data_IF_805486496748
#
_entry.id   IF_805486496748
#
_cell.length_a   1.000
_cell.length_b   1.000
_cell.length_c   1.000
_cell.angle_alpha   90.00
_cell.angle_beta   90.00
_cell.angle_gamma   90.00
#
_symmetry.space_group_name_H-M   'P 1'
#
loop_
_entity.id
_entity.type
_entity.pdbx_description
1 polymer ?
#
# COMPACT_ATOMS: atom_id res chain seq x y z
N UNK A 1 -14.84 4.18 -1.23
CA UNK A 1 -14.99 4.26 -0.45
C UNK A 1 -14.49 3.43 0.90
N UNK A 2 -14.69 4.05 2.26
CA UNK A 2 -13.61 3.61 3.56
C UNK A 2 -13.57 2.49 3.35
N UNK A 3 -14.06 1.11 3.37
CA UNK A 3 -13.87 0.22 3.46
C UNK A 3 -12.95 -0.69 2.15
N UNK A 4 -12.66 0.24 0.97
CA UNK A 4 -12.11 -0.71 -0.34
C UNK A 4 -10.93 0.24 0.23
N UNK A 5 -10.59 1.34 0.53
CA UNK A 5 -9.52 2.29 1.17
C UNK A 5 -8.94 1.05 2.23
N UNK A 6 -9.56 0.87 3.39
CA UNK A 6 -9.00 0.03 4.34
C UNK A 6 -8.55 -1.33 3.66
N UNK A 7 -8.98 -1.91 2.72
CA UNK A 7 -8.23 -3.22 2.44
C UNK A 7 -7.39 -2.55 1.47
N UNK A 8 -6.96 -1.44 0.89
CA UNK A 8 -6.38 -1.46 -0.29
C UNK A 8 -4.96 -0.96 0.92
N UNK A 9 -5.28 -0.69 1.57
CA UNK A 9 -3.85 -0.10 3.01
C UNK A 9 -3.96 -1.65 3.35
N UNK A 10 -4.19 -2.30 4.02
CA UNK A 10 -3.71 -3.47 4.70
C UNK A 10 -3.52 -4.32 3.71
N UNK A 11 -3.72 -4.52 2.81
CA UNK A 11 -2.79 -5.06 1.25
C UNK A 11 -1.32 -5.08 1.04
N UNK A 12 -1.81 -3.69 0.61
CA UNK A 12 -0.14 -2.49 0.69
C UNK A 12 0.52 -2.99 1.76
N UNK A 13 0.83 -2.70 2.89
CA UNK A 13 1.38 -2.69 4.29
C UNK A 13 1.70 -4.23 4.42
N UNK A 14 0.83 -5.46 3.99
CA UNK A 14 0.99 -7.30 3.83
C UNK A 14 2.56 -7.03 3.03
N UNK A 15 2.07 -6.41 1.57
CA UNK A 15 2.93 -6.82 0.50
C UNK A 15 4.64 -5.89 0.63
N UNK A 16 4.43 -4.80 1.10
CA UNK A 16 5.55 -4.16 1.65
C UNK A 16 6.25 -4.78 2.91
N UNK A 17 5.48 -5.17 3.74
CA UNK A 17 5.91 -6.35 5.10
C UNK A 17 6.73 -7.30 4.51
N UNK A 18 6.21 -8.04 3.86
CA UNK A 18 6.78 -9.33 2.64
C UNK A 18 8.08 -9.01 1.90
N UNK A 19 8.24 -7.88 1.26
CA UNK A 19 9.33 -7.16 0.83
C UNK A 19 10.73 -6.46 1.33
N UNK A 20 9.96 -6.15 2.72
CA UNK A 20 10.92 -6.26 3.72
C UNK A 20 11.87 -7.52 4.28
N UNK A 21 10.86 -8.57 4.62
CA UNK A 21 11.65 -9.52 4.45
C UNK A 21 12.22 -10.37 3.58
N UNK A 22 11.80 -10.19 2.35
CA UNK A 22 12.60 -11.17 0.84
C UNK A 22 13.72 -10.07 0.47
N UNK A 23 14.01 -8.72 1.26
CA UNK A 23 14.86 -8.18 0.58
C UNK A 23 16.23 -8.10 2.14
N UNK A 24 15.64 -8.73 3.43
CA UNK A 24 16.67 -9.07 4.44
C UNK A 24 17.20 -10.31 3.92
N UNK A 25 16.03 -11.17 2.99
CA UNK A 25 16.71 -12.47 3.20
C UNK A 25 17.83 -12.27 2.15
N UNK A 26 17.83 -12.16 1.08
CA UNK A 26 18.60 -11.64 -0.18
C UNK A 26 19.90 -10.87 0.72
N UNK A 27 20.26 -9.86 1.62
CA UNK A 27 20.65 -9.65 1.97
C UNK A 27 21.82 -10.50 2.62
N UNK A 28 21.21 -10.99 3.33
CA UNK A 28 21.93 -12.12 4.40
C UNK A 28 22.58 -13.27 3.34
N UNK A 29 21.91 -13.36 2.30
CA UNK A 29 22.76 -14.53 1.03
C UNK A 29 23.82 -13.73 0.60
N UNK A 30 23.88 -12.54 -0.06
CA UNK A 30 24.72 -11.50 -0.67
C UNK A 30 25.70 -11.51 0.60
N UNK A 31 25.96 -11.09 1.48
CA UNK A 31 26.67 -10.72 3.17
C UNK A 31 27.15 -12.80 3.02
N UNK A 32 27.14 -13.81 3.11
CA UNK A 32 27.33 -14.93 2.94
C UNK A 32 28.04 -15.38 1.91
N UNK A 33 27.96 -14.56 0.49
CA UNK A 33 28.44 -14.73 -0.58
C UNK A 33 29.76 -13.94 -0.76
N UNK A 34 29.91 -12.58 0.31
CA UNK A 34 30.39 -12.10 -0.13
C UNK A 34 31.65 -12.57 0.52
N UNK A 35 31.42 -13.19 2.19
CA UNK A 35 32.07 -13.58 3.24
C UNK A 35 33.16 -15.03 2.20
N UNK A 36 32.49 -15.66 1.74
CA UNK A 36 32.75 -17.52 0.43
C UNK A 36 33.92 -16.42 -0.18
N UNK A 37 33.39 -15.46 -1.15
CA UNK A 37 34.57 -14.23 -2.13
C UNK A 37 36.17 -14.19 -1.09
N UNK A 38 35.88 -13.88 -0.48
CA UNK A 38 36.81 -13.01 0.37
C UNK A 38 37.86 -14.72 1.16
N UNK A 39 36.99 -15.32 1.58
CA UNK A 39 37.51 -16.93 1.45
C UNK A 39 38.31 -17.83 0.31
N UNK A 40 37.74 -17.20 -0.75
CA UNK A 40 37.92 -18.20 -2.12
C UNK A 40 39.63 -17.21 -2.01
N UNK A 41 39.31 -15.57 -2.69
CA UNK A 41 40.45 -14.92 -3.05
C UNK A 41 41.78 -14.63 -2.15
N UNK A 42 41.97 -15.13 -0.88
CA UNK A 42 42.46 -15.66 0.48
C UNK A 42 43.90 -16.87 0.24
N UNK A 43 42.83 -17.69 -0.33
CA UNK A 43 43.28 -19.32 -0.89
C UNK A 43 43.86 -18.90 -1.72
N UNK A 44 43.69 -18.12 -3.05
CA UNK A 44 44.02 -18.23 -4.17
C UNK A 44 45.42 -17.38 -4.22
N UNK A 45 44.94 -16.18 -3.58
CA UNK A 45 46.31 -15.27 -2.92
C UNK A 45 47.41 -16.30 -2.40
N UNK A 46 46.99 -17.09 -1.49
CA UNK A 46 48.01 -18.24 -0.73
C UNK A 46 48.90 -19.11 -1.80
N UNK A 47 47.92 -19.98 -2.57
CA UNK A 47 49.12 -20.43 -3.97
C UNK A 47 49.48 -19.61 -4.53
N UNK A 48 48.93 -18.14 -5.39
CA UNK A 48 49.85 -17.42 -5.89
C UNK A 48 51.40 -16.98 -4.91
N UNK A 49 51.34 -16.62 -3.99
CA UNK A 49 52.74 -16.61 -3.30
C UNK A 49 53.76 -17.67 -3.02
N UNK A 50 53.22 -19.13 -3.44
CA UNK A 50 53.59 -20.28 -3.49
C UNK A 50 53.87 -20.89 -4.60
N UNK A 51 53.91 -19.84 -5.57
CA UNK A 51 54.22 -19.75 -7.05
C UNK A 51 53.19 -20.55 -7.96
N UNK A 52 51.97 -21.69 -7.16
CA UNK A 52 51.62 -22.18 -7.75
C UNK A 52 49.88 -21.68 -8.20
N UNK A 53 49.74 -20.72 -8.59
CA UNK A 53 49.01 -19.94 -9.55
C UNK A 53 49.05 -18.65 -9.96
N UNK A 54 48.82 -18.24 -11.13
CA UNK A 54 48.85 -16.94 -11.50
C UNK A 54 48.25 -15.85 -11.22
N UNK A 55 49.01 -14.91 -11.47
CA UNK A 55 48.47 -13.28 -10.96
C UNK A 55 47.18 -13.11 -11.88
N UNK A 56 47.07 -13.86 -13.08
CA UNK A 56 45.68 -13.25 -13.57
C UNK A 56 44.47 -14.19 -12.67
N UNK A 57 44.30 -14.91 -12.13
CA UNK A 57 43.65 -15.86 -11.21
C UNK A 57 43.26 -14.97 -10.10
N UNK A 58 43.85 -14.64 -9.25
CA UNK A 58 44.31 -13.39 -8.35
C UNK A 58 43.39 -11.98 -8.83
N UNK A 59 43.47 -11.81 -9.97
CA UNK A 59 43.11 -10.48 -10.23
C UNK A 59 41.21 -10.45 -10.95
N UNK A 60 41.13 -12.15 -11.56
CA UNK A 60 40.18 -12.50 -11.70
C UNK A 60 38.91 -12.70 -10.58
N UNK A 61 39.65 -13.83 -9.01
CA UNK A 61 38.85 -13.59 -7.87
C UNK A 61 38.64 -12.36 -7.38
N UNK A 62 39.77 -11.23 -7.44
CA UNK A 62 39.34 -9.64 -6.96
C UNK A 62 38.19 -9.46 -7.88
N UNK A 63 38.03 -9.60 -9.35
CA UNK A 63 37.35 -8.78 -9.68
C UNK A 63 35.37 -9.54 -8.96
N UNK A 64 35.55 -11.13 -9.26
CA UNK A 64 34.04 -11.46 -8.87
C UNK A 64 33.71 -10.82 -7.58
N UNK A 65 34.81 -10.68 -6.40
CA UNK A 65 34.34 -10.26 -5.18
C UNK A 65 34.06 -8.88 -4.94
N UNK A 66 34.42 -8.27 -5.99
CA UNK A 66 33.90 -6.73 -6.04
C UNK A 66 32.79 -6.77 -6.71
N UNK A 67 32.20 -7.35 -7.81
CA UNK A 67 31.15 -7.48 -8.31
C UNK A 67 29.86 -8.06 -6.99
N UNK A 68 30.30 -8.81 -6.55
CA UNK A 68 29.38 -9.66 -5.40
C UNK A 68 29.12 -8.48 -4.21
N UNK A 69 30.28 -7.31 -3.92
CA UNK A 69 30.21 -6.71 -2.77
C UNK A 69 29.53 -5.32 -3.67
N UNK A 70 29.50 -5.33 -4.89
CA UNK A 70 28.64 -4.28 -5.18
C UNK A 70 27.05 -4.57 -5.12
N UNK A 71 26.62 -5.68 -5.18
CA UNK A 71 24.79 -5.92 -4.53
C UNK A 71 24.19 -5.61 -3.00
N UNK A 72 25.18 -5.48 -2.29
CA UNK A 72 25.38 -5.32 -1.20
C UNK A 72 24.52 -3.80 -0.63
N UNK A 73 25.12 -2.57 -1.11
CA UNK A 73 24.43 -1.76 -1.42
C UNK A 73 23.26 -1.58 -1.51
N UNK A 74 23.08 -2.12 -2.81
CA UNK A 74 22.09 -2.19 -3.65
C UNK A 74 20.83 -2.55 -2.95
N UNK A 75 21.31 -3.52 -2.01
CA UNK A 75 19.76 -4.38 -1.47
C UNK A 75 19.60 -3.78 0.04
N UNK A 76 20.69 -2.91 0.97
CA UNK A 76 20.45 -1.91 1.37
C UNK A 76 19.63 -0.85 1.34
N UNK A 77 20.02 -0.29 0.12
CA UNK A 77 18.93 0.91 -0.14
C UNK A 77 17.47 0.31 -0.28
N UNK A 78 17.18 -0.60 -0.93
CA UNK A 78 16.10 -0.93 -1.26
C UNK A 78 15.67 -1.47 -0.01
N UNK A 79 16.08 -1.89 1.12
CA UNK A 79 15.36 -2.41 2.16
C UNK A 79 15.10 -1.39 2.89
N UNK A 80 16.17 -0.03 3.33
CA UNK A 80 16.11 0.91 3.63
C UNK A 80 14.27 1.70 3.17
N UNK A 81 14.61 2.30 1.93
CA UNK A 81 13.08 2.37 1.14
C UNK A 81 11.94 1.91 1.43
N UNK A 82 11.84 0.45 1.85
CA UNK A 82 10.84 -0.29 1.95
C UNK A 82 10.19 -0.13 3.51
N UNK A 83 11.05 -0.08 4.17
CA UNK A 83 11.16 0.42 5.70
C UNK A 83 10.59 1.39 5.92
N UNK A 84 11.04 2.45 5.56
CA UNK A 84 10.25 4.07 4.97
C UNK A 84 9.20 3.87 4.74
N UNK A 85 8.65 3.20 3.50
CA UNK A 85 7.10 2.95 2.55
C UNK A 85 6.41 2.32 3.42
N UNK A 86 6.83 1.52 4.62
CA UNK A 86 6.12 1.16 5.25
C UNK A 86 5.42 1.82 6.73
N UNK A 87 6.73 2.74 7.08
CA UNK A 87 6.26 3.48 7.87
C UNK A 87 4.90 4.52 7.35
N UNK A 88 5.10 5.20 6.48
CA UNK A 88 4.43 5.84 5.64
C UNK A 88 3.11 5.16 5.66
N UNK A 89 2.85 3.76 5.42
CA UNK A 89 1.57 2.95 5.51
C UNK A 89 1.12 3.14 6.80
N UNK A 90 1.97 3.14 7.92
CA UNK A 90 1.22 2.98 9.65
C UNK A 90 0.84 4.44 10.04
N UNK A 91 1.39 5.23 9.08
CA UNK A 91 1.17 7.14 9.48
C UNK A 91 2.22 7.32 10.35
N UNK A 92 3.10 6.66 10.60
CA UNK A 92 4.08 7.24 11.50
C UNK A 92 5.80 7.79 10.77
N UNK A 93 6.55 8.85 11.32
CA UNK A 93 7.60 9.17 10.30
C UNK A 93 8.53 8.14 9.84
N UNK A 94 8.80 8.01 9.01
CA UNK A 94 10.16 7.19 8.33
C UNK A 94 11.16 6.75 9.26
N UNK A 95 12.15 5.80 9.69
CA UNK A 95 12.76 5.51 10.38
C UNK A 95 12.05 5.14 11.97
N UNK A 96 10.77 5.20 11.71
CA UNK A 96 10.58 4.99 13.02
C UNK A 96 10.29 3.46 13.36
N UNK A 97 9.43 2.53 12.73
CA UNK A 97 10.45 1.13 12.95
C UNK A 97 11.40 0.49 12.72
N UNK A 98 12.48 1.15 12.61
CA UNK A 98 13.60 0.88 11.98
C UNK A 98 13.92 -0.24 12.92
N UNK A 99 14.55 -0.23 14.17
CA UNK A 99 14.86 -1.06 15.44
C UNK A 99 14.17 -2.27 15.16
N UNK A 100 12.90 -2.64 15.18
CA UNK A 100 12.04 -3.72 15.55
C UNK A 100 11.97 -4.31 14.47
N UNK A 101 12.49 -3.93 13.50
CA UNK A 101 12.43 -4.22 12.07
C UNK A 101 14.24 -5.04 11.78
N UNK A 102 15.07 -4.60 12.65
CA UNK A 102 16.07 -4.93 12.32
C UNK A 102 16.63 -6.10 12.21
N UNK A 103 16.09 -6.97 13.15
CA UNK A 103 16.01 -8.50 13.11
C UNK A 103 15.24 -8.96 12.13
N UNK A 104 16.55 -9.79 11.33
CA UNK A 104 16.07 -10.97 10.39
C UNK A 104 14.80 -11.74 10.56
N UNK A 105 13.70 -11.82 10.30
CA UNK A 105 12.26 -12.73 10.42
C UNK A 105 12.74 -13.49 9.16
N UNK A 106 11.41 -14.38 9.71
CA UNK A 106 11.08 -15.15 8.48
C UNK A 106 10.10 -14.62 7.02
N UNK A 107 10.55 -15.13 5.94
CA UNK A 107 9.13 -14.46 5.24
C UNK A 107 8.08 -15.12 5.35
N UNK A 108 6.95 -14.64 5.65
CA UNK A 108 5.09 -14.93 6.17
C UNK A 108 5.09 -15.80 5.05
N UNK A 109 4.27 -16.96 5.16
CA UNK A 109 3.77 -18.33 5.09
C UNK A 109 2.22 -17.51 4.21
N UNK A 110 1.54 -17.49 2.77
CA UNK A 110 0.62 -16.50 2.57
C UNK A 110 -0.52 -18.16 3.87
N UNK A 111 -1.82 -17.85 4.45
CA UNK A 111 -2.50 -18.64 4.73
C UNK A 111 -2.89 -19.85 3.72
N UNK A 112 -3.61 -20.50 4.24
CA UNK A 112 -4.63 -21.82 3.23
C UNK A 112 -5.92 -21.15 3.03
N UNK A 113 -5.92 -20.60 2.11
CA UNK A 113 -7.96 -20.54 1.44
C UNK A 113 -9.34 -21.49 1.61
N UNK A 114 -9.18 -21.69 3.10
CA UNK A 114 -10.16 -22.80 3.41
C UNK A 114 -11.32 -22.89 2.78
N UNK A 115 -12.05 -21.12 2.52
CA UNK A 115 -13.81 -21.21 2.05
C UNK A 115 -13.60 -20.00 1.19
N UNK A 116 -13.52 -20.09 -0.08
CA UNK A 116 -13.51 -18.51 -0.91
C UNK A 116 -15.13 -18.00 -0.95
N UNK A 117 -16.52 -18.87 -0.95
CA UNK A 117 -17.62 -18.89 -0.90
C UNK A 117 -18.03 -18.64 -2.47
N UNK A 118 -19.00 -18.17 -3.10
CA UNK A 118 -19.48 -18.52 -3.64
C UNK A 118 -19.18 -17.29 -4.77
N UNK A 119 -18.72 -17.15 -5.90
CA UNK A 119 -18.99 -16.23 -6.75
C UNK A 119 -19.27 -15.07 -7.18
N UNK A 120 -20.27 -14.75 -6.73
CA UNK A 120 -21.62 -14.53 -6.39
C UNK A 120 -20.83 -13.34 -4.90
N UNK A 121 -20.66 -13.98 -3.72
CA UNK A 121 -20.12 -13.23 -2.87
C UNK A 121 -18.73 -12.46 -2.79
N UNK A 122 -17.96 -12.97 -3.76
CA UNK A 122 -17.06 -12.74 -4.14
C UNK A 122 -17.02 -11.06 -4.98
N UNK A 123 -17.92 -11.10 -5.73
CA UNK A 123 -18.36 -9.81 -6.43
C UNK A 123 -19.01 -8.89 -5.58
N UNK A 124 -19.94 -8.96 -4.73
CA UNK A 124 -20.36 -8.80 -3.67
C UNK A 124 -19.69 -7.51 -2.75
N UNK A 125 -18.57 -8.37 -2.50
CA UNK A 125 -17.28 -7.45 -1.36
C UNK A 125 -15.97 -7.11 -2.69
N UNK A 126 -16.54 -6.71 -3.95
CA UNK A 126 -15.24 -5.84 -4.25
C UNK A 126 -15.67 -4.40 -4.82
N UNK A 127 -14.93 -3.88 -3.73
CA UNK A 127 -15.24 -2.34 -3.46
C UNK A 127 -15.29 -1.51 -4.71
N UNK A 128 -14.88 -1.62 -6.10
CA UNK A 128 -15.23 -0.99 -6.90
C UNK A 128 -16.62 -1.31 -7.19
N UNK A 129 -16.99 -2.40 -7.35
CA UNK A 129 -18.39 -2.43 -7.72
C UNK A 129 -19.15 -2.18 -6.95
N UNK A 130 -18.95 -1.97 -5.48
CA UNK A 130 -19.52 -1.05 -4.21
C UNK A 130 -19.73 0.08 -4.87
N UNK A 131 -18.73 0.58 -5.20
CA UNK A 131 -18.80 2.27 -5.59
C UNK A 131 -19.64 2.72 -7.12
N UNK A 132 -19.34 1.79 -7.81
CA UNK A 132 -19.81 1.79 -9.11
C UNK A 132 -21.64 2.03 -8.83
N UNK A 133 -22.05 0.89 -7.62
CA UNK A 133 -23.56 0.90 -7.46
C UNK A 133 -24.01 1.92 -6.69
N UNK A 134 -23.58 2.20 -5.85
CA UNK A 134 -23.71 3.48 -4.99
C UNK A 134 -23.57 4.61 -5.99
N UNK A 135 -22.65 4.74 -6.99
CA UNK A 135 -22.71 6.46 -8.27
C UNK A 135 -23.92 6.09 -9.12
N UNK A 136 -24.69 5.22 -9.55
CA UNK A 136 -25.50 4.13 -9.91
C UNK A 136 -27.10 5.09 -9.10
N UNK A 137 -26.85 4.13 -7.81
CA UNK A 137 -28.04 4.50 -7.28
C UNK A 137 -28.07 6.45 -6.77
N UNK A 138 -27.33 6.92 -6.61
CA UNK A 138 -26.92 8.62 -7.02
C UNK A 138 -27.23 9.48 -7.72
N UNK A 139 -27.15 8.78 -8.89
CA UNK A 139 -27.61 9.52 -10.41
C UNK A 139 -29.12 9.45 -10.50
N UNK A 140 -29.61 8.22 -9.85
CA UNK A 140 -31.32 7.44 -10.06
C UNK A 140 -31.98 8.76 -9.36
N UNK A 141 -31.37 8.79 -7.87
CA UNK A 141 -31.72 10.19 -6.99
C UNK A 141 -31.80 11.07 -7.89
N UNK A 142 -31.13 12.05 -8.35
CA UNK A 142 -30.91 13.32 -8.86
C UNK A 142 -32.01 13.07 -9.88
N UNK A 143 -32.75 11.81 -10.73
CA UNK A 143 -33.62 11.82 -11.49
C UNK A 143 -34.84 12.23 -10.76
N UNK A 144 -34.84 11.68 -9.72
CA UNK A 144 -35.97 11.42 -9.11
C UNK A 144 -35.95 13.38 -8.15
N UNK A 145 -34.92 13.41 -7.70
CA UNK A 145 -35.04 15.15 -7.59
C UNK A 145 -35.50 16.24 -8.70
N UNK A 146 -34.94 15.78 -9.97
CA UNK A 146 -35.11 16.62 -11.34
C UNK A 146 -36.69 16.50 -11.03
N UNK A 147 -37.07 15.41 -11.31
CA UNK A 147 -38.82 14.82 -11.79
C UNK A 147 -39.53 15.43 -10.38
N UNK A 148 -39.23 15.99 -9.11
CA UNK A 148 -40.30 16.60 -7.75
C UNK A 148 -40.10 18.23 -8.53
N UNK A 149 -39.16 18.79 -8.87
CA UNK A 149 -39.41 20.29 -9.67
C UNK A 149 -40.53 20.59 -10.62
N UNK A 150 -40.97 19.63 -10.90
CA UNK A 150 -42.45 19.34 -11.62
C UNK A 150 -43.92 19.86 -10.72
N UNK A 151 -43.01 19.18 -9.72
CA UNK A 151 -43.96 19.11 -8.65
C UNK A 151 -44.60 20.84 -7.81
N UNK A 152 -45.93 20.70 -6.98
CA UNK A 152 -45.79 22.05 -5.96
C UNK A 152 -44.63 21.61 -4.64
N UNK A 153 -43.92 23.02 -4.92
CA UNK A 153 -42.98 22.54 -3.49
C UNK A 153 -43.94 23.55 -2.17
N UNK A 154 -44.18 22.87 -1.56
CA UNK A 154 -44.78 23.05 0.01
C UNK A 154 -43.61 23.51 1.11
N UNK A 155 -43.11 24.82 1.51
CA UNK A 155 -42.50 25.38 2.72
C UNK A 155 -43.46 25.64 3.78
N UNK A 156 -43.08 24.98 5.19
CA UNK A 156 -44.12 25.85 6.18
C UNK A 156 -43.17 26.50 7.11
N UNK A 157 -42.63 28.09 7.11
CA UNK A 157 -42.02 28.50 8.00
C UNK A 157 -43.01 29.08 8.99
N UNK A 158 -42.00 29.02 10.73
CA UNK A 158 -42.88 29.37 11.60
C UNK A 158 -41.88 30.54 12.30
N UNK A 159 -42.17 32.00 12.32
CA UNK A 159 -41.34 32.82 12.97
C UNK A 159 -42.18 33.28 14.72
N UNK A 160 -41.55 32.42 15.76
CA UNK A 160 -41.81 32.77 17.33
C UNK A 160 -41.85 34.34 17.87
N UNK A 161 -42.50 35.38 16.97
CA UNK A 161 -42.35 36.88 18.25
C UNK A 161 -43.22 37.87 18.09
N UNK A 162 -43.54 38.78 19.01
CA UNK A 162 -44.75 39.53 19.20
C UNK A 162 -45.65 40.23 17.92
N UNK A 163 -44.99 40.18 16.66
CA UNK A 163 -45.09 40.55 15.37
C UNK A 163 -45.81 39.54 14.55
N UNK A 164 -46.67 39.23 14.18
CA UNK A 164 -47.03 38.48 12.90
C UNK A 164 -48.27 37.49 12.79
N UNK A 165 -49.66 38.57 12.98
CA UNK A 165 -50.78 37.87 12.59
C UNK A 165 -50.70 37.03 11.17
N UNK A 166 -50.63 35.54 10.92
CA UNK A 166 -50.59 34.78 10.00
C UNK A 166 -52.00 33.94 9.32
N UNK A 167 -52.34 35.32 8.32
CA UNK A 167 -53.66 34.53 7.88
C UNK A 167 -53.47 33.32 6.76
N UNK A 168 -53.99 32.67 7.17
CA UNK A 168 -53.80 31.69 6.17
C UNK A 168 -54.30 31.39 4.76
N UNK A 169 -54.69 32.60 4.34
CA UNK A 169 -55.21 32.81 2.72
C UNK A 169 -53.76 33.33 2.25
N UNK A 170 -52.33 33.63 2.51
CA UNK A 170 -51.27 34.09 1.61
C UNK A 170 -50.16 32.77 1.50
N UNK A 171 -50.53 31.47 1.94
CA UNK A 171 -49.70 30.57 2.32
C UNK A 171 -48.98 29.86 0.80
N UNK A 172 -50.24 30.55 -0.04
CA UNK A 172 -49.97 29.36 -1.50
C UNK A 172 -49.98 30.40 -2.41
N UNK A 173 -49.47 31.68 -2.15
CA UNK A 173 -49.09 32.41 -3.73
C UNK A 173 -47.49 33.31 -3.35
N UNK A 174 -47.14 31.98 -4.56
CA UNK A 174 -45.88 32.03 -4.71
C UNK A 174 -45.39 31.85 -5.96
N UNK A 175 -45.20 32.92 -6.97
CA UNK A 175 -45.01 32.30 -8.24
C UNK A 175 -43.40 31.16 -8.71
N UNK A 176 -44.20 30.53 -9.74
CA UNK A 176 -42.82 29.84 -10.00
C UNK A 176 -41.21 30.84 -11.04
N UNK A 177 -40.36 30.58 -10.26
CA UNK A 177 -39.48 31.47 -10.87
C UNK A 177 -38.92 30.44 -11.64
N UNK A 178 -38.52 30.75 -13.25
CA UNK A 178 -37.54 29.69 -13.70
C UNK A 178 -36.06 30.11 -13.24
#
# INVERSE_FOLDING_TARGET
>A
GVAATRLAIAAQTADIYITIRGLQSRLDIANRQVKTQQELLEKVQLLYSKGLAANYQVRQTEGELSQVQATVPVLQTGLDAAMNALDVMLGTPPGTHRTQLASTGSIPVAPQLKAMGTPADLLRRRPDLIVAERRLAASNARIGEAIAEYYPKFSLSALLGSATAVSAGNLFTGGASQ
#
